data_IF_343868609463
#
_entry.id   IF_343868609463
#
_cell.length_a   1.000
_cell.length_b   1.000
_cell.length_c   1.000
_cell.angle_alpha   90.00
_cell.angle_beta   90.00
_cell.angle_gamma   90.00
#
_symmetry.space_group_name_H-M   'P 1'
#
loop_
_entity.id
_entity.type
_entity.pdbx_description
1 polymer ?
#
# COMPACT_ATOMS: atom_id res chain seq x y z
N UNK A 1 21.99 -21.29 16.09
CA UNK A 1 22.20 -21.35 14.89
C UNK A 1 21.53 -20.21 14.50
N UNK A 2 22.21 -19.20 14.57
CA UNK A 2 22.01 -17.60 13.80
C UNK A 2 22.11 -17.13 12.86
N UNK A 3 21.34 -17.17 11.94
CA UNK A 3 21.19 -16.84 10.61
C UNK A 3 21.59 -15.52 10.12
N UNK A 4 22.86 -15.34 9.80
CA UNK A 4 23.06 -14.10 9.50
C UNK A 4 22.75 -13.68 8.22
N UNK A 5 21.85 -12.64 7.81
CA UNK A 5 21.42 -12.07 6.12
C UNK A 5 22.67 -11.59 5.99
N UNK A 6 23.19 -11.92 5.25
CA UNK A 6 24.17 -11.10 4.17
C UNK A 6 23.78 -10.15 3.13
N UNK A 7 23.28 -8.86 3.63
CA UNK A 7 22.78 -8.01 2.59
C UNK A 7 24.11 -7.64 1.76
N UNK A 8 24.12 -8.34 0.79
CA UNK A 8 25.10 -7.64 -0.41
C UNK A 8 24.33 -6.99 -1.27
N UNK A 9 23.90 -5.00 -0.56
CA UNK A 9 23.36 -4.04 -1.17
C UNK A 9 24.60 -3.43 -1.59
N UNK A 10 24.41 -3.34 -2.83
CA UNK A 10 25.27 -2.26 -3.84
C UNK A 10 24.89 -0.97 -3.17
N UNK A 11 26.10 -0.12 -2.18
CA UNK A 11 25.67 0.51 -0.99
C UNK A 11 25.20 1.99 -1.65
N UNK A 12 24.15 2.49 -2.19
CA UNK A 12 24.32 4.30 -1.28
C UNK A 12 24.38 3.41 0.34
N UNK A 13 25.77 3.75 0.52
CA UNK A 13 26.19 3.53 1.80
C UNK A 13 25.46 4.96 3.05
N UNK A 14 24.91 4.78 3.82
CA UNK A 14 24.04 5.47 4.88
C UNK A 14 25.10 7.05 5.36
N UNK A 15 26.59 6.65 5.29
CA UNK A 15 27.40 7.63 4.73
C UNK A 15 27.25 8.77 3.82
N UNK A 16 26.92 7.70 2.42
CA UNK A 16 26.95 9.08 1.54
C UNK A 16 25.70 9.34 1.49
N UNK A 17 24.73 9.13 1.84
CA UNK A 17 23.21 9.51 2.03
C UNK A 17 23.37 10.75 2.86
N UNK A 18 24.10 10.56 4.29
CA UNK A 18 24.07 11.52 5.32
C UNK A 18 25.02 12.80 4.86
N UNK A 19 26.01 12.17 4.08
CA UNK A 19 27.06 13.09 3.54
C UNK A 19 26.08 14.52 2.60
N UNK A 20 25.37 14.17 1.77
CA UNK A 20 24.00 14.19 0.33
C UNK A 20 23.48 15.17 1.22
N UNK A 21 22.42 14.96 1.91
CA UNK A 21 21.42 15.33 2.36
C UNK A 21 21.49 15.47 3.61
N UNK A 22 22.50 15.60 4.62
CA UNK A 22 22.11 15.85 6.23
C UNK A 22 21.77 14.84 6.81
N UNK A 23 22.00 14.73 8.12
CA UNK A 23 21.47 13.87 9.41
C UNK A 23 20.57 14.05 9.52
N UNK A 24 19.62 15.29 10.15
CA UNK A 24 18.44 15.66 10.48
C UNK A 24 17.71 15.39 8.71
N UNK A 25 17.94 15.48 7.49
CA UNK A 25 16.56 15.26 6.65
C UNK A 25 16.71 13.61 6.23
N UNK A 26 17.76 13.05 6.60
CA UNK A 26 17.90 11.33 6.44
C UNK A 26 16.49 10.64 7.55
N UNK A 27 17.11 11.56 8.96
CA UNK A 27 16.10 10.96 9.95
C UNK A 27 14.90 11.31 9.93
N UNK A 28 14.62 12.58 9.30
CA UNK A 28 13.20 12.68 9.45
C UNK A 28 12.49 11.84 7.80
N UNK A 29 13.05 11.24 6.50
CA UNK A 29 13.02 10.80 5.43
C UNK A 29 12.54 9.62 6.30
N UNK A 30 13.43 8.65 7.19
CA UNK A 30 13.41 7.50 7.38
C UNK A 30 12.28 7.48 8.62
N UNK A 31 11.88 8.26 9.00
CA UNK A 31 10.88 8.13 9.94
C UNK A 31 9.14 8.16 9.70
N UNK A 32 9.62 9.12 8.51
CA UNK A 32 8.53 9.35 7.64
C UNK A 32 8.21 7.99 6.76
N UNK A 33 9.03 7.31 6.13
CA UNK A 33 8.86 6.06 5.44
C UNK A 33 8.39 5.01 6.34
N UNK A 34 9.05 4.70 7.85
CA UNK A 34 8.35 4.00 8.92
C UNK A 34 6.64 4.21 8.83
N UNK A 35 6.22 5.28 9.01
CA UNK A 35 4.84 5.73 9.57
C UNK A 35 4.27 5.52 7.99
N UNK A 36 4.52 6.06 6.69
CA UNK A 36 3.68 5.96 5.70
C UNK A 36 4.22 4.34 4.91
N UNK A 37 4.58 3.42 5.47
CA UNK A 37 5.01 2.03 4.59
C UNK A 37 3.74 1.17 5.44
N UNK A 38 2.57 2.02 6.29
CA UNK A 38 1.53 0.86 6.48
C UNK A 38 0.64 0.54 5.03
N UNK A 39 0.14 -0.57 5.05
CA UNK A 39 -0.54 -1.28 3.69
C UNK A 39 -0.88 0.09 3.07
N UNK A 40 -1.17 0.46 2.44
CA UNK A 40 -2.21 1.66 1.70
C UNK A 40 -3.27 1.22 1.83
N UNK A 41 -4.07 2.03 2.46
CA UNK A 41 -6.06 1.90 2.60
C UNK A 41 -6.12 1.28 0.92
N UNK A 42 -6.67 0.40 0.46
CA UNK A 42 -7.65 0.31 -0.28
C UNK A 42 -8.20 1.12 -0.67
N UNK A 43 -8.48 1.79 -1.62
CA UNK A 43 -9.50 2.41 -2.28
C UNK A 43 -10.86 1.83 -1.53
N UNK A 44 -11.77 2.52 -0.55
CA UNK A 44 -13.28 1.99 -0.10
C UNK A 44 -14.04 1.99 -1.55
N UNK A 45 -14.67 0.59 -2.50
CA UNK A 45 -15.11 0.49 -3.12
C UNK A 45 -16.43 0.03 -2.60
N UNK A 46 -17.44 1.08 -2.89
CA UNK A 46 -18.90 0.26 -2.34
C UNK A 46 -19.35 -1.16 -2.78
N UNK A 47 -18.92 -1.50 -4.27
CA UNK A 47 -18.95 -2.65 -4.90
C UNK A 47 -18.13 -3.75 -4.11
N UNK A 48 -17.22 -3.23 -3.00
CA UNK A 48 -16.62 -4.85 -2.32
C UNK A 48 -18.12 -4.91 -1.03
N UNK A 49 -18.75 -4.00 -0.66
CA UNK A 49 -19.56 -4.14 0.45
C UNK A 49 -20.23 -5.14 0.10
N UNK A 50 -20.23 -6.09 1.70
CA UNK A 50 -21.40 -7.34 1.45
C UNK A 50 -22.67 -6.63 1.49
N UNK A 51 -23.81 -7.32 0.87
CA UNK A 51 -25.13 -6.90 0.87
C UNK A 51 -25.82 -6.47 2.34
N UNK A 52 -25.33 -7.28 3.03
CA UNK A 52 -25.82 -6.93 4.75
C UNK A 52 -25.22 -5.48 4.93
N UNK A 53 -24.40 -5.09 4.79
CA UNK A 53 -23.79 -3.85 4.85
C UNK A 53 -24.39 -2.71 3.94
N UNK A 54 -24.22 -3.28 2.76
CA UNK A 54 -25.28 -2.31 1.47
C UNK A 54 -26.61 -2.14 2.42
N UNK A 55 -27.68 -3.21 2.53
CA UNK A 55 -28.40 -2.68 3.28
C UNK A 55 -28.58 -1.86 4.08
N UNK A 56 -28.03 -1.97 5.04
CA UNK A 56 -27.48 -1.01 6.38
C UNK A 56 -27.66 0.11 6.30
N UNK A 57 -26.69 0.56 5.48
CA UNK A 57 -26.63 2.11 4.59
C UNK A 57 -26.89 2.12 3.41
N UNK A 58 -28.14 1.97 3.29
CA UNK A 58 -28.84 2.18 1.99
C UNK A 58 -28.73 2.21 0.49
N UNK A 59 -27.26 1.46 0.47
CA UNK A 59 -26.94 1.64 -0.96
C UNK A 59 -27.57 0.29 -1.62
N UNK A 60 -28.61 -0.42 -1.86
CA UNK A 60 -29.11 -1.16 -2.54
C UNK A 60 -28.33 -2.65 -2.46
N UNK A 61 -29.15 -3.80 -3.53
CA UNK A 61 -28.15 -4.65 -3.71
C UNK A 61 -26.99 -4.10 -5.18
N UNK A 62 -25.78 -4.95 -4.80
CA UNK A 62 -24.47 -4.43 -6.07
C UNK A 62 -25.44 -5.16 -7.06
N UNK A 63 -25.36 -4.48 -8.38
CA UNK A 63 -25.29 -4.50 -9.70
C UNK A 63 -24.17 -5.79 -9.89
N UNK A 64 -24.80 -6.65 -10.30
CA UNK A 64 -23.77 -7.83 -11.08
C UNK A 64 -22.86 -7.27 -12.11
N UNK A 65 -21.61 -8.01 -12.07
CA UNK A 65 -20.47 -7.55 -12.98
C UNK A 65 -21.15 -8.15 -14.27
N UNK A 66 -21.26 -7.37 -15.58
CA UNK A 66 -21.29 -7.80 -16.74
C UNK A 66 -20.52 -8.83 -17.26
N UNK A 67 -21.73 -10.05 -18.10
CA UNK A 67 -21.59 -11.16 -18.25
C UNK A 67 -20.31 -10.83 -19.65
N UNK A 68 -19.29 -11.24 -20.03
CA UNK A 68 -18.38 -11.17 -20.79
C UNK A 68 -18.76 -11.62 -22.51
N UNK A 69 -19.96 -12.16 -22.36
CA UNK A 69 -20.54 -12.24 -24.10
C UNK A 69 -21.51 -11.25 -24.16
N UNK A 70 -21.40 -10.35 -23.05
CA UNK A 70 -22.86 -8.75 -23.03
C UNK A 70 -22.08 -7.66 -23.96
N UNK A 71 -20.67 -7.91 -24.61
CA UNK A 71 -20.11 -6.96 -25.19
C UNK A 71 -19.97 -7.47 -26.58
N UNK A 72 -20.53 -9.04 -27.06
CA UNK A 72 -20.41 -9.16 -28.50
C UNK A 72 -21.87 -8.94 -29.30
N UNK A 73 -22.49 -8.37 -28.66
CA UNK A 73 -24.16 -7.98 -29.15
C UNK A 73 -24.30 -6.41 -30.09
#
# INVERSE_FOLDING_TARGET
>A
MIQTIDHKADPVTIEAAIAKFGAAKLLRAALVALIARGPKPSKLDAGQLSDHLRRDIGLGPAEPPPEPWSLLR
#
